data_IF_522205155977
#
_entry.id   IF_522205155977
#
_cell.length_a   1.000
_cell.length_b   1.000
_cell.length_c   1.000
_cell.angle_alpha   90.00
_cell.angle_beta   90.00
_cell.angle_gamma   90.00
#
_symmetry.space_group_name_H-M   'P 1'
#
loop_
_entity.id
_entity.type
_entity.pdbx_description
1 polymer ?
#
# COMPACT_ATOMS: atom_id res chain seq x y z
N UNK A 1 5.29 25.14 2.53
CA UNK A 1 5.92 23.43 2.88
C UNK A 1 6.61 22.73 4.12
N UNK A 2 5.14 22.32 4.21
CA UNK A 2 5.84 21.46 5.73
C UNK A 2 6.10 20.40 5.89
N UNK A 3 7.41 20.08 5.92
CA UNK A 3 8.05 19.12 6.54
C UNK A 3 7.90 18.44 7.64
N UNK A 4 6.60 17.95 7.69
CA UNK A 4 6.42 17.00 8.68
C UNK A 4 6.88 15.36 9.35
N UNK A 5 8.23 15.49 10.18
CA UNK A 5 8.61 14.46 10.10
C UNK A 5 7.94 13.26 10.39
N UNK A 6 7.96 12.01 9.18
CA UNK A 6 7.08 10.94 9.21
C UNK A 6 7.77 10.26 10.37
N UNK A 7 6.69 10.63 11.77
CA UNK A 7 6.98 9.52 13.20
C UNK A 7 7.58 8.30 12.57
N UNK A 8 8.66 7.70 13.10
CA UNK A 8 9.07 6.03 13.30
C UNK A 8 8.06 5.23 13.05
N UNK A 9 6.41 5.73 13.82
CA UNK A 9 5.59 5.02 14.12
C UNK A 9 4.57 4.94 13.08
N UNK A 10 5.12 5.59 11.66
CA UNK A 10 3.82 5.50 10.77
C UNK A 10 4.84 4.56 9.93
N UNK A 11 3.52 3.50 9.38
CA UNK A 11 3.79 2.56 8.59
C UNK A 11 4.45 2.79 6.90
N UNK A 12 5.73 3.08 6.17
CA UNK A 12 5.71 3.92 4.70
C UNK A 12 4.92 3.17 4.00
N UNK A 13 4.02 2.31 4.07
CA UNK A 13 2.81 1.78 3.25
C UNK A 13 1.71 2.71 3.94
N UNK A 14 1.52 3.12 4.90
CA UNK A 14 0.40 4.22 4.74
C UNK A 14 0.58 5.85 4.30
N UNK A 15 1.66 6.02 3.95
CA UNK A 15 2.21 6.91 3.21
C UNK A 15 2.31 7.16 1.50
N UNK A 16 1.27 7.98 0.62
CA UNK A 16 0.77 7.44 -0.31
C UNK A 16 2.34 7.98 -1.31
N UNK A 17 3.20 9.29 -0.62
CA UNK A 17 3.65 9.20 -1.49
C UNK A 17 5.20 8.94 -1.21
N UNK A 18 5.22 7.66 -0.24
CA UNK A 18 6.61 6.93 0.43
C UNK A 18 6.18 5.51 -0.48
N UNK A 19 4.55 4.77 -1.23
CA UNK A 19 4.11 3.60 -1.74
C UNK A 19 5.22 3.78 -3.14
N UNK A 20 5.67 2.39 -3.22
CA UNK A 20 6.54 1.95 -4.64
C UNK A 20 5.55 2.31 -5.37
N UNK A 21 5.54 2.36 -7.23
CA UNK A 21 5.04 2.42 -8.17
C UNK A 21 3.97 1.37 -8.28
N UNK A 22 4.33 0.39 -7.80
CA UNK A 22 3.35 -0.95 -8.00
C UNK A 22 2.39 -1.24 -6.67
N UNK A 23 2.54 -0.59 -5.33
CA UNK A 23 1.60 -0.39 -4.50
C UNK A 23 0.68 0.35 -4.86
N UNK A 24 1.16 1.65 -5.45
CA UNK A 24 0.14 3.37 -6.06
C UNK A 24 -0.85 2.52 -7.14
N UNK A 25 -0.59 1.26 -7.99
CA UNK A 25 -0.95 0.68 -8.95
C UNK A 25 -2.57 -0.26 -8.27
N UNK A 26 -1.98 -1.32 -7.41
CA UNK A 26 -2.57 -2.06 -7.08
C UNK A 26 -3.81 -0.96 -5.70
N UNK A 27 -3.90 0.63 -4.97
CA UNK A 27 -4.28 1.36 -4.68
C UNK A 27 -5.17 1.96 -5.60
N UNK A 28 -4.74 2.22 -6.58
CA UNK A 28 -5.62 2.79 -7.37
C UNK A 28 -6.94 1.90 -8.31
N UNK A 29 -6.24 0.55 -8.48
CA UNK A 29 -7.58 -0.51 -8.71
C UNK A 29 -8.12 -0.67 -8.16
N UNK A 30 -8.23 -0.81 -6.90
CA UNK A 30 -8.74 -0.71 -5.80
C UNK A 30 -9.92 0.54 -5.82
N UNK A 31 -9.63 1.53 -5.78
CA UNK A 31 -10.41 2.56 -5.66
C UNK A 31 -11.17 2.27 -7.11
N UNK A 32 -10.42 1.93 -8.52
CA UNK A 32 -11.82 2.06 -9.74
C UNK A 32 -12.68 0.83 -9.35
N UNK A 33 -12.36 0.05 -8.54
CA UNK A 33 -13.51 -1.02 -8.22
C UNK A 33 -14.46 -0.74 -7.45
N UNK A 34 -14.20 0.02 -6.29
CA UNK A 34 -15.24 0.41 -5.43
C UNK A 34 -15.91 1.66 -6.02
N UNK A 35 -15.38 2.46 -7.47
CA UNK A 35 -16.48 3.45 -7.84
C UNK A 35 -17.50 2.71 -8.71
N UNK A 36 -17.48 1.14 -8.95
CA UNK A 36 -18.30 0.52 -9.59
C UNK A 36 -19.75 0.48 -8.23
N UNK A 37 -19.74 0.61 -7.35
CA UNK A 37 -20.63 0.44 -6.11
C UNK A 37 -20.62 -0.70 -5.33
N UNK A 38 -21.45 -0.79 -4.62
CA UNK A 38 -21.39 -1.73 -3.37
C UNK A 38 -22.10 -3.35 -3.96
N UNK A 39 -21.11 -4.06 -4.41
CA UNK A 39 -21.82 -5.94 -4.61
C UNK A 39 -20.89 -6.57 -3.73
N UNK A 40 -21.28 -7.43 -3.26
CA UNK A 40 -20.41 -8.50 -2.38
C UNK A 40 -19.35 -8.96 -3.19
N UNK A 41 -19.21 -9.42 -4.65
CA UNK A 41 -18.01 -9.80 -5.51
C UNK A 41 -16.55 -9.19 -5.61
N UNK A 42 -17.11 -7.40 -5.63
CA UNK A 42 -16.70 -6.45 -5.87
C UNK A 42 -15.42 -6.21 -4.01
N UNK A 43 -16.73 -6.11 -3.08
CA UNK A 43 -16.12 -6.24 -2.33
C UNK A 43 -15.01 -7.49 -2.42
N UNK A 44 -15.60 -8.88 -2.43
CA UNK A 44 -13.93 -10.28 -2.64
C UNK A 44 -12.73 -9.80 -3.43
N UNK A 45 -13.07 -9.00 -4.44
CA UNK A 45 -12.11 -8.65 -5.37
C UNK A 45 -11.10 -7.19 -4.27
N UNK A 46 -11.66 -6.15 -3.85
CA UNK A 46 -11.21 -5.16 -2.86
C UNK A 46 -10.24 -5.91 -1.58
N UNK A 47 -10.61 -6.93 -1.30
CA UNK A 47 -10.08 -7.65 -0.25
C UNK A 47 -8.58 -8.13 -0.73
N UNK A 48 -9.01 -9.15 -1.84
CA UNK A 48 -8.00 -9.52 -2.59
C UNK A 48 -7.09 -8.33 -2.86
N UNK A 49 -6.97 -7.78 -3.04
CA UNK A 49 -6.24 -6.23 -4.12
C UNK A 49 -5.35 -5.74 -2.77
N UNK A 50 -6.13 -5.35 -1.43
CA UNK A 50 -6.06 -4.89 -0.36
C UNK A 50 -4.67 -5.82 0.42
N UNK A 51 -4.71 -7.38 0.54
CA UNK A 51 -4.19 -7.83 1.26
C UNK A 51 -2.73 -8.48 -0.18
N UNK A 52 -3.21 -8.60 -1.40
CA UNK A 52 -2.06 -8.28 -2.18
C UNK A 52 -1.21 -7.16 -2.12
N UNK A 53 -1.60 -5.92 -1.97
CA UNK A 53 -0.91 -4.89 -1.51
C UNK A 53 -0.28 -5.00 -0.08
N UNK A 54 -0.69 -5.52 1.22
CA UNK A 54 0.13 -5.60 2.22
C UNK A 54 1.02 -6.57 1.93
N UNK A 55 1.31 -7.84 1.29
CA UNK A 55 2.44 -8.14 1.55
C UNK A 55 3.30 -8.16 0.31
N UNK A 56 2.51 -7.05 -0.88
CA UNK A 56 3.80 -6.55 -1.48
C UNK A 56 4.85 -5.60 -0.45
N UNK A 57 3.90 -4.29 0.05
CA UNK A 57 4.79 -3.63 1.50
C UNK A 57 5.66 -4.08 2.29
N UNK A 58 4.79 -5.75 2.86
CA UNK A 58 5.79 -6.45 3.90
C UNK A 58 6.96 -6.80 3.21
N UNK A 59 6.98 -7.42 1.99
CA UNK A 59 8.81 -7.56 0.98
C UNK A 59 9.19 -6.31 0.65
N UNK A 60 8.82 -5.66 0.63
CA UNK A 60 9.92 -4.06 0.30
C UNK A 60 10.12 -3.59 1.41
N UNK A 61 9.31 -3.77 2.33
CA UNK A 61 9.96 -3.29 4.03
C UNK A 61 10.76 -3.87 4.95
N UNK A 62 11.19 -5.63 4.46
CA UNK A 62 11.78 -6.71 4.37
C UNK A 62 13.41 -6.15 3.87
N UNK A 63 13.48 -6.13 2.60
CA UNK A 63 14.12 -5.90 1.64
C UNK A 63 14.85 -4.66 2.08
N UNK A 64 14.31 -3.65 2.40
CA UNK A 64 14.87 -2.28 2.67
C UNK A 64 15.29 -2.38 4.49
N UNK A 65 15.14 -3.24 4.97
CA UNK A 65 15.77 -3.65 6.25
C UNK A 65 17.08 -4.47 6.29
N UNK A 66 17.03 -5.49 4.88
CA UNK A 66 18.34 -6.10 4.99
C UNK A 66 19.33 -5.36 4.14
N UNK A 67 19.42 -3.93 3.49
CA UNK A 67 19.73 -3.48 2.74
C UNK A 67 21.03 -2.39 3.61
N UNK A 68 19.70 -2.26 5.25
CA UNK A 68 20.85 -1.64 6.20
C UNK A 68 22.21 -2.11 7.08
N UNK A 69 21.95 -3.77 6.82
CA UNK A 69 22.85 -4.36 7.80
C UNK A 69 24.61 -4.78 7.38
N UNK A 70 24.82 -3.73 6.31
CA UNK A 70 25.76 -3.97 5.33
C UNK A 70 26.60 -2.63 6.03
#
# INVERSE_FOLDING_TARGET
MSNTPVSNDVPRRIVYELMTKEEKELFNIVGEIEKLGAHPLLTDCVVLLIDARRKLSDWVDLESSNNKEI
#
